data_IF_272070176161
#
_entry.id   IF_272070176161
#
_cell.length_a   1.000
_cell.length_b   1.000
_cell.length_c   1.000
_cell.angle_alpha   90.00
_cell.angle_beta   90.00
_cell.angle_gamma   90.00
#
_symmetry.space_group_name_H-M   'P 1'
#
loop_
_entity.id
_entity.type
_entity.pdbx_description
1 polymer ?
#
# COMPACT_ATOMS: atom_id res chain seq x y z
N UNK A 1 4.97 13.55 27.35
CA UNK A 1 4.06 13.80 26.47
C UNK A 1 4.73 13.07 24.82
N UNK A 2 3.62 11.73 24.55
CA UNK A 2 4.36 11.16 23.25
C UNK A 2 3.89 12.37 22.32
N UNK A 3 4.57 12.51 21.70
CA UNK A 3 4.81 13.95 20.40
C UNK A 3 3.82 13.44 19.29
N UNK A 4 2.24 12.66 19.68
CA UNK A 4 1.67 12.46 18.24
C UNK A 4 1.98 11.99 17.01
N UNK A 5 3.16 10.77 17.18
CA UNK A 5 4.22 10.53 16.01
C UNK A 5 3.46 8.80 15.86
N UNK A 6 3.31 8.80 14.41
CA UNK A 6 2.28 7.48 14.09
C UNK A 6 3.66 6.22 14.26
N UNK A 7 3.36 5.45 14.98
CA UNK A 7 4.03 4.34 14.60
C UNK A 7 4.08 3.38 13.90
N UNK A 8 4.52 3.65 12.74
CA UNK A 8 4.88 3.13 11.25
C UNK A 8 5.02 1.36 11.38
N UNK A 9 5.59 1.03 11.96
CA UNK A 9 5.69 -0.66 12.55
C UNK A 9 4.50 -1.28 12.80
N UNK A 10 3.74 -0.26 14.01
CA UNK A 10 2.65 -0.92 14.56
C UNK A 10 1.51 -0.53 13.28
N UNK A 11 1.34 0.65 12.66
CA UNK A 11 0.57 0.77 11.07
C UNK A 11 0.77 -0.72 10.22
N UNK A 12 2.13 -0.90 9.50
CA UNK A 12 2.03 -1.32 9.06
C UNK A 12 1.85 -3.33 9.86
N UNK A 13 1.81 -4.01 10.64
CA UNK A 13 1.32 -5.17 11.56
C UNK A 13 0.09 -5.04 10.95
N UNK A 14 -0.52 -4.06 11.51
CA UNK A 14 -2.17 -3.68 11.29
C UNK A 14 -2.25 -3.99 10.11
N UNK A 15 -1.69 -3.68 9.28
CA UNK A 15 -2.24 -3.22 7.61
C UNK A 15 -2.42 -4.33 6.95
N UNK A 16 -1.24 -5.52 7.61
CA UNK A 16 -1.45 -6.91 6.93
C UNK A 16 -2.54 -7.92 7.56
N UNK A 17 -3.26 -7.20 8.04
CA UNK A 17 -4.19 -8.19 8.59
C UNK A 17 -5.55 -7.49 8.21
N UNK A 18 -5.89 -6.67 7.45
CA UNK A 18 -6.92 -6.39 6.86
C UNK A 18 -7.62 -7.01 5.58
N UNK A 19 -8.57 -7.51 6.24
CA UNK A 19 -9.52 -8.33 4.66
C UNK A 19 -9.68 -8.04 3.96
N UNK A 20 -9.41 -6.77 3.55
CA UNK A 20 -9.78 -6.13 2.07
C UNK A 20 -8.52 -5.98 1.58
N UNK A 21 -7.78 -6.95 0.62
CA UNK A 21 -6.78 -6.79 -0.01
C UNK A 21 -6.41 -5.28 -0.87
N UNK A 22 -7.37 -5.22 -1.80
CA UNK A 22 -7.06 -3.45 -2.52
C UNK A 22 -6.66 -2.68 -0.98
N UNK A 23 -7.18 -2.46 0.19
CA UNK A 23 -6.84 -1.66 1.14
C UNK A 23 -5.55 -2.05 1.55
N UNK A 24 -5.04 -3.18 1.88
CA UNK A 24 -3.52 -3.17 1.75
C UNK A 24 -2.58 -2.55 1.12
N UNK A 25 -3.38 -2.96 -0.11
CA UNK A 25 -2.43 -2.67 -1.63
C UNK A 25 -2.41 -0.52 -1.45
N UNK A 26 -3.29 -0.10 -0.87
CA UNK A 26 -3.53 1.26 -1.15
C UNK A 26 -2.61 1.65 -0.16
N UNK A 27 -2.84 0.83 1.33
CA UNK A 27 -2.01 1.45 2.36
C UNK A 27 -0.84 1.23 2.18
N UNK A 28 -0.10 0.84 1.26
CA UNK A 28 1.59 0.02 1.21
C UNK A 28 1.77 0.78 -0.12
N UNK A 29 0.94 1.39 -1.33
CA UNK A 29 1.52 2.19 -1.90
C UNK A 29 1.39 4.06 -1.41
N UNK A 30 0.77 4.22 -0.85
CA UNK A 30 0.86 5.73 0.10
C UNK A 30 1.94 5.46 1.40
N UNK A 31 2.27 4.51 1.99
CA UNK A 31 3.50 4.41 2.79
C UNK A 31 5.15 4.59 1.94
N UNK A 32 4.69 3.86 0.63
CA UNK A 32 6.10 3.74 -0.10
C UNK A 32 5.78 5.21 -0.74
N UNK A 33 5.26 5.92 -1.43
CA UNK A 33 4.95 7.09 -1.71
C UNK A 33 5.42 8.18 -0.67
N UNK A 34 5.24 7.86 0.71
CA UNK A 34 5.23 8.81 1.94
C UNK A 34 7.15 8.25 2.32
N UNK A 35 7.89 7.76 1.88
CA UNK A 35 9.01 7.22 1.99
C UNK A 35 9.69 5.68 3.20
N UNK A 36 8.64 5.39 3.51
CA UNK A 36 8.54 4.50 4.37
C UNK A 36 9.72 3.51 3.85
N UNK A 37 10.82 3.24 4.84
CA UNK A 37 11.75 1.84 4.40
C UNK A 37 10.80 0.62 3.51
N UNK A 38 11.78 0.23 2.83
CA UNK A 38 11.18 -0.95 2.24
C UNK A 38 11.15 -2.27 3.83
N UNK A 39 12.32 -2.40 4.08
CA UNK A 39 12.55 -2.98 5.26
C UNK A 39 11.14 -3.03 6.51
N UNK A 40 10.76 -2.39 6.25
CA UNK A 40 9.32 -2.05 6.93
C UNK A 40 7.79 -2.32 6.27
N UNK A 41 7.87 -2.29 5.24
CA UNK A 41 6.57 -2.61 4.37
C UNK A 41 6.96 -3.68 3.91
N UNK A 42 7.61 -4.94 3.95
CA UNK A 42 8.34 -5.90 3.35
C UNK A 42 6.79 -6.70 3.74
N UNK A 43 6.32 -6.99 5.02
CA UNK A 43 5.50 -7.86 5.95
C UNK A 43 4.16 -7.92 4.62
N UNK A 44 4.16 -6.11 4.70
CA UNK A 44 2.87 -6.16 3.96
C UNK A 44 2.98 -6.10 2.29
N UNK A 45 4.29 -6.31 1.81
CA UNK A 45 4.30 -6.77 0.46
C UNK A 45 4.29 -7.60 0.30
N UNK A 46 4.51 -8.83 0.87
CA UNK A 46 4.34 -10.25 0.94
C UNK A 46 2.63 -10.53 1.28
N UNK A 47 2.06 -9.93 1.78
CA UNK A 47 0.45 -9.85 2.38
C UNK A 47 -0.12 -9.80 0.99
N UNK A 48 0.31 -9.52 -0.11
CA UNK A 48 -0.37 -9.01 -1.28
C UNK A 48 0.00 -9.53 -2.70
N UNK A 49 1.43 -10.39 -2.19
CA UNK A 49 2.02 -10.56 -3.68
C UNK A 49 1.59 -11.64 -3.85
N UNK A 50 0.55 -12.88 -4.06
CA UNK A 50 -0.02 -13.90 -4.71
C UNK A 50 -1.48 -13.12 -4.84
N UNK A 51 -1.83 -12.01 -4.61
CA UNK A 51 -3.08 -11.24 -5.05
C UNK A 51 -3.12 -10.73 -6.25
N UNK A 52 -4.36 -11.05 -7.30
CA UNK A 52 -4.90 -10.38 -8.34
C UNK A 52 -4.30 -8.65 -8.73
N UNK A 53 -4.54 -8.03 -9.81
CA UNK A 53 -3.94 -6.61 -9.92
C UNK A 53 -5.00 -6.24 -10.04
N UNK A 54 -5.11 -4.92 -8.69
CA UNK A 54 -6.09 -4.31 -8.53
C UNK A 54 -6.62 -2.49 -9.26
N UNK A 55 -7.27 -1.60 -9.67
CA UNK A 55 -7.36 -0.56 -9.79
C UNK A 55 -8.05 -0.22 -8.22
N UNK A 56 -6.97 1.28 -8.06
CA UNK A 56 -7.80 2.28 -7.50
C UNK A 56 -8.89 2.88 -7.44
N UNK A 57 -9.26 3.20 -8.44
CA UNK A 57 -10.25 3.96 -8.86
C UNK A 57 -11.13 3.26 -9.92
N UNK A 58 -11.55 2.18 -9.90
CA UNK A 58 -12.39 1.26 -10.75
C UNK A 58 -12.26 0.76 -12.36
N UNK A 59 -11.27 1.77 -12.96
CA UNK A 59 -10.98 1.57 -14.15
C UNK A 59 -9.97 0.76 -14.29
N UNK A 60 -9.50 -0.06 -15.51
CA UNK A 60 -8.13 -0.65 -15.60
C UNK A 60 -7.09 0.67 -16.71
N UNK A 61 -7.55 1.95 -16.79
CA UNK A 61 -6.58 2.70 -17.34
C UNK A 61 -5.83 3.48 -15.70
N UNK A 62 -4.85 3.47 -16.45
CA UNK A 62 -3.42 4.07 -16.08
C UNK A 62 -2.17 3.28 -15.38
N UNK A 63 -1.32 3.63 -14.53
CA UNK A 63 0.35 2.90 -15.06
C UNK A 63 0.12 2.13 -13.52
N UNK A 64 0.85 0.73 -14.32
CA UNK A 64 0.89 -0.60 -13.07
C UNK A 64 1.92 -0.47 -12.13
N UNK A 65 1.73 -0.17 -10.85
CA UNK A 65 2.20 -0.38 -9.49
C UNK A 65 2.56 -1.62 -9.57
N UNK A 66 4.10 -2.39 -10.34
CA UNK A 66 4.38 -3.83 -9.77
C UNK A 66 4.52 -4.45 -8.37
N UNK A 67 4.76 -3.42 -8.00
CA UNK A 67 5.40 -3.76 -6.17
C UNK A 67 4.02 -3.92 -5.88
N UNK A 68 2.84 -3.02 -6.21
CA UNK A 68 1.72 -2.65 -5.13
C UNK A 68 0.34 -3.44 -5.54
N UNK A 69 0.87 -4.28 -6.58
CA UNK A 69 -0.21 -4.76 -7.70
C UNK A 69 -1.20 -4.06 -8.20
N UNK A 70 -1.57 -2.38 -8.45
CA UNK A 70 -2.34 -1.38 -8.22
C UNK A 70 -1.68 -1.01 -9.99
N UNK A 71 -3.34 -0.63 -10.57
CA UNK A 71 -3.31 0.74 -11.70
C UNK A 71 -3.55 1.97 -11.21
N UNK A 72 -2.51 2.86 -10.76
CA UNK A 72 -2.54 4.19 -10.88
C UNK A 72 -2.76 4.60 -11.61
N UNK A 73 -4.10 5.88 -11.70
CA UNK A 73 -4.41 6.62 -12.69
C UNK A 73 -4.02 7.72 -11.88
N UNK A 74 -2.90 8.19 -12.24
CA UNK A 74 -2.12 9.79 -11.95
C UNK A 74 -3.16 10.77 -13.06
N UNK A 75 -4.74 11.33 -12.13
CA UNK A 75 -5.27 12.33 -13.41
C UNK A 75 -4.70 13.66 -13.14
N UNK A 76 -3.69 13.77 -12.06
CA UNK A 76 -2.54 14.89 -11.38
C UNK A 76 -1.70 15.44 -12.68
N UNK A 77 -1.45 14.72 -13.53
CA UNK A 77 -0.38 15.11 -14.70
C UNK A 77 -0.80 15.64 -15.47
#
# INVERSE_FOLDING_TARGET
VDNGKCDIKKLVKYAVCFPNIKTRKCIGLILDDAGVPENILKPLIKSIEKTSIGSLNGSRKGTLNKKWRVIVNDSRK
#
